data_IF_969115707418
#
_entry.id   IF_969115707418
#
_cell.length_a   1.000
_cell.length_b   1.000
_cell.length_c   1.000
_cell.angle_alpha   90.00
_cell.angle_beta   90.00
_cell.angle_gamma   90.00
#
_symmetry.space_group_name_H-M   'P 1'
#
loop_
_entity.id
_entity.type
_entity.pdbx_description
1 polymer ?
#
# COMPACT_ATOMS: atom_id res chain seq x y z
N UNK A 1 -5.26 5.60 -1.42
CA UNK A 1 -5.58 4.45 -0.51
C UNK A 1 -6.78 3.45 -0.73
N UNK A 2 -6.43 2.16 -0.69
CA UNK A 2 -7.78 1.06 -1.18
C UNK A 2 -8.32 0.52 -0.39
N UNK A 3 -8.48 0.56 0.96
CA UNK A 3 -9.24 -0.06 2.08
C UNK A 3 -9.03 0.86 3.24
N UNK A 4 -10.09 0.51 4.30
CA UNK A 4 -9.66 1.67 5.66
C UNK A 4 -8.71 1.33 6.14
N UNK A 5 -8.11 -0.18 6.15
CA UNK A 5 -6.49 -0.21 7.26
C UNK A 5 -5.35 0.68 5.94
N UNK A 6 -6.12 1.19 4.81
CA UNK A 6 -4.86 1.71 4.34
C UNK A 6 -4.27 3.19 4.92
N UNK A 7 -5.18 3.96 5.69
CA UNK A 7 -4.75 5.39 6.03
C UNK A 7 -5.77 5.56 7.28
N UNK A 8 -5.10 6.45 7.93
CA UNK A 8 -5.50 6.75 8.89
C UNK A 8 -6.51 7.80 9.19
N UNK A 9 -7.50 7.78 10.17
CA UNK A 9 -8.68 8.19 9.81
C UNK A 9 -9.60 8.12 8.66
N UNK A 10 -10.00 7.10 8.15
CA UNK A 10 -10.34 6.95 7.02
C UNK A 10 -11.79 7.49 6.86
N UNK A 11 -12.41 7.10 7.96
CA UNK A 11 -13.76 7.83 7.91
C UNK A 11 -14.04 9.30 7.24
N UNK A 12 -13.33 10.29 8.05
CA UNK A 12 -13.27 11.57 7.65
C UNK A 12 -12.61 11.89 6.04
N UNK A 13 -12.14 10.99 5.52
CA UNK A 13 -11.28 10.96 3.92
C UNK A 13 -12.13 10.16 2.77
N UNK A 14 -13.30 9.44 3.14
CA UNK A 14 -13.86 8.92 2.50
C UNK A 14 -14.43 9.90 1.18
N UNK A 15 -14.59 11.19 1.28
CA UNK A 15 -14.75 12.36 0.18
C UNK A 15 -13.56 12.45 -0.11
N UNK A 16 -12.10 12.46 0.23
CA UNK A 16 -10.73 12.96 -0.27
C UNK A 16 -10.09 12.31 -1.50
N UNK A 17 -9.57 13.09 -2.29
CA UNK A 17 -8.72 12.24 -3.14
C UNK A 17 -7.74 11.86 -2.74
N UNK A 18 -7.84 10.39 -3.35
CA UNK A 18 -6.80 9.43 -3.03
C UNK A 18 -7.86 8.26 -2.17
N UNK A 19 -8.79 8.18 -1.91
CA UNK A 19 -9.59 7.31 -0.92
C UNK A 19 -11.17 7.81 -1.60
N UNK A 20 -11.49 8.33 -2.76
CA UNK A 20 -13.11 8.67 -3.21
C UNK A 20 -13.38 6.65 -3.36
N UNK A 21 -14.53 7.15 -3.33
CA UNK A 21 -15.40 5.67 -3.70
C UNK A 21 -15.11 5.17 -4.74
N UNK A 22 -14.74 5.89 -5.94
CA UNK A 22 -14.54 5.33 -7.46
C UNK A 22 -13.08 5.03 -7.74
N UNK A 23 -12.24 5.61 -6.81
CA UNK A 23 -10.49 5.48 -6.45
C UNK A 23 -10.46 3.58 -5.94
N UNK A 24 -11.43 3.36 -5.06
CA UNK A 24 -11.31 2.34 -4.80
C UNK A 24 -12.22 1.23 -5.12
N UNK A 25 -13.59 1.30 -6.21
CA UNK A 25 -13.71 0.90 -7.06
C UNK A 25 -13.12 -0.04 -8.13
N UNK A 26 -11.90 0.72 -8.88
CA UNK A 26 -11.20 0.82 -9.44
C UNK A 26 -10.00 0.03 -8.96
N UNK A 27 -9.50 0.24 -7.65
CA UNK A 27 -8.81 -0.86 -7.16
C UNK A 27 -9.40 -2.20 -6.71
N UNK A 28 -10.34 -2.04 -6.41
CA UNK A 28 -11.28 -3.17 -6.47
C UNK A 28 -11.36 -3.88 -7.69
N UNK A 29 -11.72 -3.40 -8.66
CA UNK A 29 -11.95 -4.37 -9.90
C UNK A 29 -10.45 -4.74 -10.77
N UNK A 30 -9.34 -3.63 -10.46
CA UNK A 30 -8.10 -4.51 -10.61
C UNK A 30 -7.47 -5.39 -9.78
N UNK A 31 -8.04 -5.88 -8.79
CA UNK A 31 -7.65 -7.01 -7.59
C UNK A 31 -8.37 -8.30 -7.69
N UNK A 32 -9.88 -8.00 -7.81
CA UNK A 32 -10.59 -8.82 -7.41
C UNK A 32 -11.19 -9.23 -8.98
N UNK A 33 -11.10 -8.60 -10.34
CA UNK A 33 -11.96 -8.67 -11.07
C UNK A 33 -10.94 -9.12 -12.42
N UNK A 34 -9.51 -8.53 -12.13
CA UNK A 34 -8.50 -8.80 -13.59
C UNK A 34 -7.49 -9.93 -12.66
N UNK A 35 -7.44 -9.88 -11.52
CA UNK A 35 -6.63 -10.72 -10.85
C UNK A 35 -5.58 -10.44 -10.34
N UNK A 36 -4.97 -8.68 -10.31
CA UNK A 36 -3.70 -8.83 -10.07
C UNK A 36 -3.45 -8.54 -8.48
N UNK A 37 -1.98 -8.85 -7.71
CA UNK A 37 -1.89 -8.90 -6.36
C UNK A 37 -1.40 -7.67 -6.27
N UNK A 38 -1.64 -7.63 -5.37
CA UNK A 38 -1.16 -6.48 -3.94
C UNK A 38 0.00 -6.81 -3.13
N UNK A 39 1.41 -6.79 -3.83
CA UNK A 39 2.54 -7.54 -3.40
C UNK A 39 2.76 -7.68 -1.53
N UNK A 40 2.21 -6.06 -1.37
CA UNK A 40 2.89 -5.82 0.22
C UNK A 40 1.71 -6.29 0.91
N UNK A 41 0.80 -6.90 0.70
CA UNK A 41 -0.37 -7.59 1.66
C UNK A 41 -0.46 -9.00 1.60
N UNK A 42 0.42 -9.38 0.72
CA UNK A 42 0.67 -10.99 0.41
C UNK A 42 1.31 -11.11 1.78
N UNK A 43 2.56 -10.42 2.40
CA UNK A 43 2.92 -10.95 3.30
C UNK A 43 2.53 -9.75 4.42
N UNK A 44 2.46 -8.64 4.60
CA UNK A 44 2.29 -7.62 5.54
C UNK A 44 0.63 -6.82 5.38
N UNK A 45 -0.18 -7.54 6.46
CA UNK A 45 -1.74 -7.54 6.83
C UNK A 45 -2.36 -6.46 7.70
N UNK A 46 -1.11 -5.79 8.42
CA UNK A 46 -0.69 -5.40 10.05
C UNK A 46 -1.56 -3.79 9.25
N UNK A 47 -2.32 -3.28 10.42
CA UNK A 47 -2.65 -1.49 10.10
C UNK A 47 -1.40 -0.79 10.27
N UNK A 48 -1.57 0.87 10.25
CA UNK A 48 -0.64 1.48 10.42
C UNK A 48 0.72 1.02 9.06
N UNK A 49 0.44 0.88 8.70
CA UNK A 49 1.37 0.80 7.27
C UNK A 49 1.21 1.60 6.19
N UNK A 50 2.02 2.73 6.15
CA UNK A 50 1.56 3.97 5.23
C UNK A 50 3.17 3.89 4.24
N UNK A 51 2.89 4.46 3.40
CA UNK A 51 3.99 5.05 1.90
C UNK A 51 3.67 7.19 1.90
N UNK A 52 2.99 7.91 2.59
CA UNK A 52 3.04 8.83 2.34
C UNK A 52 2.11 9.55 3.87
N UNK A 53 2.72 10.81 4.28
CA UNK A 53 2.08 11.73 5.07
C UNK A 53 2.34 12.61 4.48
N UNK A 54 0.88 13.76 5.30
CA UNK A 54 1.25 14.80 4.99
C UNK A 54 2.20 15.99 5.49
N UNK A 55 3.21 16.95 4.95
CA UNK A 55 4.38 17.92 5.48
C UNK A 55 3.18 18.51 6.27
N UNK A 56 1.94 18.58 6.55
CA UNK A 56 1.40 19.46 7.51
C UNK A 56 1.49 18.74 8.95
N UNK A 57 1.31 19.85 10.22
CA UNK A 57 1.75 19.18 11.49
C UNK A 57 2.54 18.26 12.00
N UNK A 58 2.27 17.09 12.72
CA UNK A 58 2.80 16.42 12.87
C UNK A 58 2.47 14.68 12.32
N UNK A 59 2.21 14.91 11.30
CA UNK A 59 1.74 13.96 10.41
C UNK A 59 2.73 12.51 10.63
N UNK A 60 4.19 12.71 10.36
CA UNK A 60 4.89 12.02 10.07
C UNK A 60 5.38 11.71 11.81
N UNK A 61 5.26 12.14 12.21
CA UNK A 61 5.71 11.67 13.90
C UNK A 61 4.47 11.27 13.97
N UNK A 62 3.42 11.76 14.43
CA UNK A 62 2.35 10.89 14.77
C UNK A 62 1.90 9.59 13.47
N UNK A 63 2.61 9.49 13.10
CA UNK A 63 2.50 8.30 11.90
C UNK A 63 0.57 8.14 11.51
N UNK A 64 0.10 9.37 11.21
CA UNK A 64 -0.81 9.97 10.48
C UNK A 64 -0.79 10.04 8.97
N UNK A 65 -0.44 8.92 8.33
CA UNK A 65 -0.55 8.94 6.94
C UNK A 65 -1.31 7.57 6.13
N UNK A 66 -1.43 7.55 5.06
CA UNK A 66 -1.68 6.94 3.96
C UNK A 66 -0.66 5.78 3.12
N UNK A 67 -1.45 4.72 2.91
CA UNK A 67 -0.32 3.92 2.16
C UNK A 67 -1.40 3.77 0.38
N UNK A 68 -0.47 4.81 -0.19
CA UNK A 68 -1.13 4.88 -1.51
C UNK A 68 -0.10 4.28 -2.84
N UNK A 69 1.13 4.24 -2.51
CA UNK A 69 2.16 3.61 -3.34
C UNK A 69 1.95 1.71 -3.31
N UNK A 70 1.75 1.28 -4.96
CA UNK A 70 1.46 -0.27 -4.84
C UNK A 70 2.30 -0.75 -5.51
N UNK A 71 2.87 -1.87 -4.96
CA UNK A 71 3.56 -3.49 -6.09
C UNK A 71 2.48 -4.20 -6.80
N UNK A 72 1.66 -3.65 -7.55
CA UNK A 72 0.78 -4.65 -8.05
C UNK A 72 1.45 -5.86 -9.24
N UNK A 73 1.04 -7.35 -8.84
CA UNK A 73 2.13 -8.67 -9.67
C UNK A 73 0.83 -9.19 -10.24
N UNK A 74 1.08 -9.59 -11.28
CA UNK A 74 0.39 -11.17 -11.57
C UNK A 74 0.21 -12.22 -10.64
N UNK A 75 -0.92 -13.23 -10.39
CA UNK A 75 -0.70 -14.12 -9.51
C UNK A 75 0.14 -14.95 -9.61
N UNK A 76 0.86 -15.69 -10.29
CA UNK A 76 1.60 -16.41 -10.86
C UNK A 76 3.43 -15.78 -9.60
N UNK A 77 3.34 -14.44 -9.50
CA UNK A 77 4.55 -13.97 -8.57
C UNK A 77 3.89 -13.88 -7.56
N UNK A 78 3.09 -14.32 -6.69
CA UNK A 78 2.44 -14.20 -5.24
C UNK A 78 3.56 -14.85 -4.91
N UNK A 79 3.61 -15.74 -5.04
CA UNK A 79 4.68 -17.03 -3.90
C UNK A 79 6.03 -16.46 -3.89
N UNK A 80 6.43 -15.37 -5.64
CA UNK A 80 7.66 -15.48 -5.43
C UNK A 80 7.85 -13.68 -4.21
N UNK A 81 6.94 -13.29 -3.67
CA UNK A 81 7.08 -12.01 -2.68
C UNK A 81 7.68 -12.61 -1.38
N UNK A 82 9.14 -12.35 -1.49
CA UNK A 82 10.06 -12.97 0.13
C UNK A 82 10.21 -11.79 1.23
N UNK A 83 10.13 -10.14 0.78
CA UNK A 83 10.02 -9.67 2.11
C UNK A 83 9.08 -8.19 1.41
N UNK A 84 8.25 -7.84 2.42
CA UNK A 84 7.68 -6.36 2.51
C UNK A 84 8.53 -5.48 3.19
N UNK A 85 8.86 -3.93 2.90
CA UNK A 85 8.88 -3.08 3.87
C UNK A 85 8.67 -2.00 3.77
N UNK A 86 8.64 -0.87 4.40
CA UNK A 86 8.15 0.99 3.79
C UNK A 86 9.34 1.13 4.89
N UNK A 87 10.22 1.94 3.91
CA UNK A 87 11.48 2.29 4.43
C UNK A 87 11.49 3.59 5.43
N UNK A 88 11.47 3.37 6.53
CA UNK A 88 11.39 4.64 7.20
C UNK A 88 12.65 5.13 8.02
N UNK A 89 13.93 4.89 8.00
CA UNK A 89 14.85 5.19 8.59
C UNK A 89 15.23 6.04 8.73
N UNK A 90 15.15 6.96 7.51
CA UNK A 90 15.49 8.36 7.08
C UNK A 90 14.60 8.98 5.83
N UNK A 91 13.83 10.26 6.23
CA UNK A 91 13.05 10.68 5.43
C UNK A 91 13.97 11.73 4.12
N UNK A 92 13.30 11.05 3.26
CA UNK A 92 13.65 11.90 1.66
C UNK A 92 12.90 12.77 1.23
N UNK A 93 11.24 12.30 1.39
CA UNK A 93 10.59 13.16 0.88
C UNK A 93 9.11 12.97 1.60
N UNK A 94 7.87 13.61 1.29
CA UNK A 94 6.54 13.01 1.61
C UNK A 94 6.14 11.43 1.64
N UNK A 95 6.78 10.39 0.73
CA UNK A 95 7.03 9.20 0.48
C UNK A 95 7.81 8.49 0.93
N UNK A 96 7.71 7.17 1.65
CA UNK A 96 8.30 6.25 2.22
C UNK A 96 8.45 5.49 0.95
N UNK A 97 9.82 5.24 0.63
CA UNK A 97 9.84 3.52 -0.25
C UNK A 97 9.40 2.63 0.14
N UNK A 98 8.49 2.06 -0.75
CA UNK A 98 8.21 0.54 -0.38
C UNK A 98 8.59 -0.03 -0.99
N UNK A 99 9.22 -0.81 -0.48
CA UNK A 99 10.33 -2.51 -0.99
C UNK A 99 9.85 -3.94 -1.10
N UNK A 100 10.01 -4.14 -1.58
CA UNK A 100 9.37 -5.85 -1.91
C UNK A 100 10.71 -6.72 -2.77
N UNK A 101 10.88 -7.23 -2.26
CA UNK A 101 12.15 -8.41 -2.29
C UNK A 101 11.17 -9.72 -3.21
N UNK A 102 11.64 -10.21 -4.33
CA UNK A 102 11.20 -11.08 -5.09
C UNK A 102 12.35 -12.16 -5.16
N UNK A 103 11.43 -13.49 -4.83
CA UNK A 103 12.60 -14.58 -5.22
C UNK A 103 11.88 -14.81 -6.44
N UNK A 104 12.66 -14.88 -7.77
CA UNK A 104 12.11 -15.77 -8.76
C UNK A 104 11.95 -17.25 -9.01
N UNK A 105 12.76 -17.87 -8.31
CA UNK A 105 12.61 -19.62 -7.90
C UNK A 105 11.36 -19.63 -7.38
N UNK A 106 11.03 -18.83 -6.56
CA UNK A 106 9.47 -19.42 -6.49
C UNK A 106 8.30 -18.70 -7.05
N UNK A 107 8.76 -18.15 -7.83
CA UNK A 107 7.66 -17.55 -8.84
C UNK A 107 6.16 -19.12 -9.57
N UNK A 108 5.57 -19.03 -9.32
CA UNK A 108 4.31 -20.04 -9.66
C UNK A 108 4.42 -20.37 -11.41
N UNK A 109 4.34 -21.45 -12.21
CA UNK A 109 5.00 -21.92 -13.44
C UNK A 109 3.21 -21.18 -14.20
#
# INVERSE_FOLDING_TARGET
>A
AHKAIDLKNWRSNQMNSGFLPHERAWMDALIDQVGWVDAFRVLNRQPEQYSWWSNRGQAWAKNVGWRIDYHLVTPDWREAVSAVSVYKDQRFSDHAPVVIDYDLNRRAP
#
